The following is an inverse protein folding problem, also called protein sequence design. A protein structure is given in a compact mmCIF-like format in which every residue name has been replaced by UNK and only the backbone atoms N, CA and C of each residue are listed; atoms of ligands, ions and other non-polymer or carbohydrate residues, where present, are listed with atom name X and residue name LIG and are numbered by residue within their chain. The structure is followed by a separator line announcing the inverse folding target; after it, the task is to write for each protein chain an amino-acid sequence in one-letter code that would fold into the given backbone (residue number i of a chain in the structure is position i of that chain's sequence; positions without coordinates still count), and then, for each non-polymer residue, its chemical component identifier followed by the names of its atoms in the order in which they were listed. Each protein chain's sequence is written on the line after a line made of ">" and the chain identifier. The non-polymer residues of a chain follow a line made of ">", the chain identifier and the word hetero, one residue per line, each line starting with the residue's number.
data_IF_115861582187
#
_entry.id   IF_115861582187
#
_cell.length_a   1.000
_cell.length_b   1.000
_cell.length_c   1.000
_cell.angle_alpha   90.00
_cell.angle_beta   90.00
_cell.angle_gamma   90.00
#
_symmetry.space_group_name_H-M   'P 1'
#
loop_
_entity.id
_entity.type
_entity.pdbx_description
1 polymer ?
#
# COMPACT_ATOMS: atom_id res chain seq x y z
N UNK A 1 -11.70 -10.37 9.94
CA UNK A 1 -10.89 -9.68 11.14
C UNK A 1 -11.75 -8.31 11.45
N UNK A 2 -11.59 -7.81 12.74
CA UNK A 2 -11.92 -6.29 13.15
C UNK A 2 -10.68 -5.45 12.54
N UNK A 3 -11.73 -4.64 12.43
CA UNK A 3 -10.80 -3.25 11.34
C UNK A 3 -10.06 -2.30 12.47
N UNK A 4 -9.01 -2.32 12.14
CA UNK A 4 -8.53 -1.26 13.41
C UNK A 4 -8.77 0.61 12.96
N UNK A 5 -8.94 0.91 11.61
CA UNK A 5 -9.18 2.18 11.62
C UNK A 5 -10.82 2.34 11.05
N UNK A 6 -10.83 3.41 11.32
CA UNK A 6 -12.76 3.97 11.23
C UNK A 6 -12.78 3.33 9.56
N UNK A 7 -14.26 3.70 9.76
CA UNK A 7 -14.68 4.29 8.45
C UNK A 7 -14.45 5.54 7.61
N UNK A 8 -14.23 6.38 8.09
CA UNK A 8 -13.90 7.51 7.31
C UNK A 8 -12.40 7.21 7.14
N UNK A 9 -11.50 6.85 7.58
CA UNK A 9 -10.14 6.65 7.17
C UNK A 9 -10.07 5.71 6.01
N UNK A 10 -10.77 4.65 6.00
CA UNK A 10 -10.61 3.79 4.60
C UNK A 10 -11.63 4.40 3.57
N UNK A 11 -12.78 5.23 3.83
CA UNK A 11 -13.12 5.88 2.79
C UNK A 11 -11.59 7.38 2.11
N UNK A 12 -11.13 7.54 3.46
CA UNK A 12 -10.39 8.68 2.82
C UNK A 12 -8.99 7.74 2.05
N UNK A 13 -8.44 6.63 2.22
CA UNK A 13 -7.63 5.69 1.29
C UNK A 13 -7.77 5.94 -0.14
N UNK A 14 -9.66 5.70 -0.22
CA UNK A 14 -10.14 6.16 -1.52
C UNK A 14 -9.14 7.06 -2.57
N UNK A 15 -9.18 8.30 -1.88
CA UNK A 15 -8.67 9.14 -2.35
C UNK A 15 -7.04 9.11 -2.64
N UNK A 16 -5.93 8.23 -1.88
CA UNK A 16 -4.99 8.04 -2.28
C UNK A 16 -4.99 7.56 -3.21
N UNK A 17 -5.66 6.30 -3.85
CA UNK A 17 -5.73 5.17 -4.13
C UNK A 17 -5.74 5.56 -5.86
N UNK A 18 -6.92 6.55 -5.75
CA UNK A 18 -7.05 7.42 -6.78
C UNK A 18 -6.26 8.62 -7.54
N UNK A 19 -5.13 8.67 -6.74
CA UNK A 19 -4.04 9.64 -7.67
C UNK A 19 -2.76 8.91 -7.78
N UNK A 20 -3.15 7.34 -7.76
CA UNK A 20 -2.19 6.50 -8.09
C UNK A 20 -2.68 5.49 -9.23
N UNK A 21 -1.60 4.94 -10.29
CA UNK A 21 -1.68 3.96 -11.44
C UNK A 21 -1.67 3.19 -10.95
N UNK A 22 -0.95 2.51 -10.10
CA UNK A 22 -1.07 1.54 -9.36
C UNK A 22 -1.42 0.99 -8.07
N UNK A 23 -1.47 -0.13 -7.30
CA UNK A 23 -1.22 -0.78 -5.67
C UNK A 23 -0.38 -1.73 -5.60
N UNK A 24 0.23 -1.13 -5.32
CA UNK A 24 1.57 -2.55 -5.13
C UNK A 24 1.05 -3.44 -3.52
N UNK A 25 1.09 -4.78 -3.42
CA UNK A 25 0.65 -5.24 -1.94
C UNK A 25 2.12 -6.04 -2.21
N UNK A 26 2.89 -6.90 -0.57
CA UNK A 26 3.66 -7.95 -0.39
C UNK A 26 2.36 -9.42 -0.60
N UNK A 27 3.09 -10.32 -0.84
CA UNK A 27 2.48 -11.80 -1.05
C UNK A 27 1.97 -11.91 0.24
N UNK A 28 2.62 -11.59 1.46
CA UNK A 28 2.01 -11.94 2.66
C UNK A 28 0.60 -11.15 3.22
N UNK A 29 0.72 -9.94 2.75
CA UNK A 29 -0.74 -9.35 2.67
C UNK A 29 -1.64 -9.77 1.84
N UNK A 30 -1.21 -9.86 0.36
CA UNK A 30 -2.24 -10.78 -0.32
C UNK A 30 -2.57 -11.85 0.52
N UNK A 31 -2.14 -13.02 0.56
CA UNK A 31 -2.53 -14.10 0.86
C UNK A 31 -3.48 -14.09 2.71
N UNK A 32 -2.78 -13.36 3.46
CA UNK A 32 -3.98 -13.17 4.44
C UNK A 32 -5.11 -12.65 4.10
N UNK A 33 -4.87 -11.18 3.56
CA UNK A 33 -6.29 -10.53 3.80
C UNK A 33 -7.11 -10.53 2.48
N UNK A 34 -6.78 -11.29 1.48
CA UNK A 34 -7.54 -11.33 0.18
C UNK A 34 -7.70 -10.24 -0.52
N UNK A 35 -7.25 -8.81 -0.44
CA UNK A 35 -7.60 -7.80 -0.56
C UNK A 35 -7.99 -7.46 -2.27
N UNK A 36 -9.35 -6.40 -2.24
CA UNK A 36 -9.41 -6.22 -3.56
C UNK A 36 -8.79 -4.85 -4.31
N UNK A 37 -7.85 -4.39 -3.63
CA UNK A 37 -7.24 -3.18 -4.33
C UNK A 37 -8.16 -2.23 -5.54
N UNK A 38 -9.36 -1.99 -5.18
CA UNK A 38 -10.04 -1.46 -6.37
C UNK A 38 -10.36 -0.20 -5.90
N UNK A 39 -10.80 1.24 -6.53
CA UNK A 39 -11.14 1.95 -6.48
C UNK A 39 -12.99 1.44 -5.76
N UNK A 40 -13.37 2.34 -5.24
CA UNK A 40 -15.06 2.14 -4.62
C UNK A 40 -16.21 3.24 -4.88
N UNK A 41 -17.41 3.69 -4.95
CA UNK A 41 -18.23 4.63 -5.04
C UNK A 41 -18.29 5.15 -5.95
N UNK A 42 -17.78 6.53 -5.73
CA UNK A 42 -18.07 7.89 -6.11
C UNK A 42 -16.14 8.24 -6.63
N UNK A 43 -15.41 7.11 -6.02
CA UNK A 43 -13.63 7.26 -6.92
C UNK A 43 -13.66 6.71 -8.12
N UNK A 44 -14.41 5.59 -8.27
CA UNK A 44 -14.18 4.72 -9.52
C UNK A 44 -14.68 5.15 -10.63
N UNK A 45 -15.86 6.45 -10.28
CA UNK A 45 -16.91 6.93 -11.26
C UNK A 45 -15.66 7.42 -12.60
N UNK A 46 -15.97 7.18 -13.54
CA UNK A 46 -15.46 7.98 -14.99
C UNK A 46 -13.82 7.67 -14.82
N UNK A 47 -13.32 6.74 -13.99
CA UNK A 47 -11.55 6.10 -14.15
C UNK A 47 -11.71 4.72 -14.45
N UNK A 48 -10.81 4.58 -14.96
CA UNK A 48 -9.70 3.21 -14.86
C UNK A 48 -9.46 2.79 -13.44
N UNK A 49 -9.58 1.24 -13.20
CA UNK A 49 -9.12 1.02 -12.01
C UNK A 49 -7.66 1.02 -11.79
N UNK A 50 -7.00 1.04 -10.84
CA UNK A 50 -5.52 1.23 -11.04
C UNK A 50 -5.08 -0.40 -11.04
N UNK A 51 -3.74 -0.14 -11.87
CA UNK A 51 -2.80 -1.87 -11.67
C UNK A 51 -2.98 -2.18 -9.97
N UNK A 52 -3.31 -3.72 -9.96
CA UNK A 52 -2.83 -4.08 -8.81
C UNK A 52 -1.98 -5.22 -8.54
N UNK A 53 -0.93 -4.59 -8.09
CA UNK A 53 -0.01 -5.45 -8.35
C UNK A 53 0.68 -6.07 -6.65
N UNK A 54 1.08 -7.58 -6.94
CA UNK A 54 1.61 -8.46 -5.54
C UNK A 54 3.19 -8.52 -6.10
N UNK A 55 3.56 -8.47 -5.16
CA UNK A 55 5.52 -8.53 -5.24
C UNK A 55 5.87 -9.71 -4.59
N UNK A 56 5.90 -11.09 -4.96
CA UNK A 56 5.99 -12.36 -3.67
C UNK A 56 7.07 -12.80 -4.58
N UNK A 57 7.94 -14.11 -3.45
CA UNK A 57 8.86 -14.60 -4.09
C UNK A 57 8.31 -16.24 -4.24
N UNK A 58 6.82 -16.29 -3.62
CA UNK A 58 6.11 -17.53 -3.52
C UNK A 58 5.61 -17.59 -4.98
N UNK A 59 5.34 -18.84 -5.61
CA UNK A 59 4.57 -19.69 -6.15
C UNK A 59 3.44 -20.01 -6.28
N UNK A 60 2.91 -20.29 -4.73
CA UNK A 60 1.72 -20.87 -3.97
C UNK A 60 0.83 -19.56 -4.10
N UNK A 61 0.01 -19.00 -5.31
CA UNK A 61 -0.86 -17.64 -4.89
C UNK A 61 -2.15 -18.95 -4.82
N UNK A 62 -3.16 -18.41 -3.82
CA UNK A 62 -4.18 -18.62 -3.98
C UNK A 62 -5.43 -18.12 -5.35
N UNK A 63 -5.57 -19.01 -5.64
CA UNK A 63 -6.18 -18.93 -7.58
C UNK A 63 -7.12 -18.22 -6.82
N UNK A 64 -8.51 -18.70 -5.95
CA UNK A 64 -9.69 -18.11 -5.80
C UNK A 64 -9.82 -16.85 -4.89
N UNK A 65 -8.58 -16.02 -4.76
CA UNK A 65 -8.36 -14.37 -4.53
C UNK A 65 -8.59 -13.77 -4.96
N UNK A 66 -9.55 -12.46 -4.65
CA UNK A 66 -10.23 -11.07 -5.57
C UNK A 66 -9.31 -11.15 -6.77
N UNK A 67 -7.95 -10.87 -6.79
CA UNK A 67 -7.09 -10.08 -7.78
C UNK A 67 -7.26 -11.22 -8.74
N UNK A 68 -7.57 -12.36 -8.94
CA UNK A 68 -7.91 -13.39 -9.82
C UNK A 68 -9.25 -13.68 -10.40
N UNK A 69 -10.31 -13.50 -9.32
CA UNK A 69 -11.44 -14.06 -9.61
C UNK A 69 -12.51 -12.64 -10.11
N UNK A 70 -12.34 -11.90 -9.75
CA UNK A 70 -12.91 -10.19 -9.93
C UNK A 70 -13.16 -9.55 -11.28
N UNK A 71 -14.08 -8.71 -11.71
CA UNK A 71 -14.14 -8.45 -13.08
C UNK A 71 -13.05 -7.45 -12.99
N UNK A 72 -12.29 -7.50 -12.68
CA UNK A 72 -10.62 -6.12 -12.72
C UNK A 72 -9.61 -7.22 -12.62
N UNK A 73 -9.64 -8.73 -12.78
CA UNK A 73 -8.40 -10.09 -12.83
C UNK A 73 -7.50 -9.56 -13.60
N UNK A 74 -7.79 -9.00 -14.67
CA UNK A 74 -6.83 -8.55 -16.25
C UNK A 74 -5.66 -7.50 -15.53
N UNK A 75 -5.68 -6.45 -14.70
CA UNK A 75 -5.73 -5.31 -14.13
C UNK A 75 -4.76 -6.00 -13.46
N UNK A 76 -4.12 -7.20 -12.57
CA UNK A 76 -3.56 -7.78 -12.19
C UNK A 76 -2.29 -8.65 -12.87
N UNK A 77 -1.31 -7.63 -11.78
CA UNK A 77 0.50 -7.95 -11.71
C UNK A 77 1.34 -9.18 -11.07
N UNK A 78 1.24 -9.96 -10.91
CA UNK A 78 2.37 -10.75 -9.99
C UNK A 78 3.65 -10.65 -10.75
N UNK A 79 4.17 -9.90 -9.66
CA UNK A 79 6.22 -9.31 -9.70
C UNK A 79 6.78 -10.59 -8.76
N UNK A 80 7.10 -11.77 -9.71
CA UNK A 80 7.80 -12.69 -8.81
C UNK A 80 9.23 -12.91 -9.47
N UNK A 81 10.07 -13.44 -8.40
CA UNK A 81 11.10 -13.19 -8.16
C UNK A 81 12.20 -12.00 -8.60
N UNK A 82 11.06 -10.69 -9.03
CA UNK A 82 11.63 -9.48 -8.62
C UNK A 82 11.94 -8.96 -7.70
N UNK A 83 13.38 -7.66 -7.63
CA UNK A 83 13.82 -6.86 -6.93
C UNK A 83 12.50 -5.69 -6.90
N UNK A 84 12.54 -5.09 -5.51
CA UNK A 84 11.60 -3.65 -5.41
C UNK A 84 11.69 -3.29 -7.14
N UNK A 85 13.20 -2.71 -7.09
CA UNK A 85 13.60 -2.03 -7.68
C UNK A 85 13.28 -2.36 -9.16
N UNK A 86 13.40 -4.04 -9.90
CA UNK A 86 12.58 -4.21 -11.08
C UNK A 86 10.91 -4.24 -11.04
N UNK A 87 10.35 -4.84 -10.05
CA UNK A 87 9.16 -4.27 -9.81
C UNK A 87 8.35 -2.93 -10.28
N UNK A 88 9.07 -2.13 -9.60
CA UNK A 88 8.65 -0.88 -10.18
C UNK A 88 9.05 -0.27 -11.58
N UNK A 89 10.05 -0.45 -11.88
CA UNK A 89 10.71 -1.00 -13.47
C UNK A 89 9.46 -1.77 -14.28
N UNK A 90 9.34 -2.79 -14.15
CA UNK A 90 8.28 -3.57 -15.10
C UNK A 90 6.69 -2.50 -15.07
N UNK A 91 6.28 -2.38 -13.76
CA UNK A 91 5.60 -1.26 -13.49
C UNK A 91 5.36 0.15 -14.58
N UNK A 92 6.46 0.78 -14.57
CA UNK A 92 6.69 1.89 -15.07
C UNK A 92 6.96 1.65 -16.66
N UNK A 93 7.48 0.51 -16.82
CA UNK A 93 7.10 0.13 -18.46
C UNK A 93 5.20 0.34 -19.21
N UNK A 94 4.52 -0.63 -18.13
CA UNK A 94 3.00 -0.46 -18.89
C UNK A 94 2.79 1.24 -18.63
N UNK A 95 3.66 2.63 -18.10
CA UNK A 95 2.86 3.35 -18.20
C UNK A 95 2.36 4.23 -16.55
N UNK A 96 2.90 3.25 -15.91
CA UNK A 96 2.78 4.01 -14.07
C UNK A 96 3.74 4.65 -13.25
N UNK A 97 3.14 5.46 -13.21
CA UNK A 97 4.06 6.78 -12.50
C UNK A 97 4.16 7.21 -11.38
N UNK A 98 2.73 6.40 -10.69
CA UNK A 98 2.71 6.33 -9.26
C UNK A 98 2.01 5.24 -8.69
N UNK A 99 2.53 4.23 -7.70
CA UNK A 99 2.11 3.63 -6.97
C UNK A 99 2.37 3.94 -5.62
N UNK A 100 1.41 3.10 -5.01
CA UNK A 100 0.78 2.84 -3.77
C UNK A 100 0.92 1.89 -3.02
N UNK A 101 1.82 1.76 -2.35
CA UNK A 101 2.29 0.99 -1.79
C UNK A 101 1.36 0.68 -0.35
N UNK A 102 0.61 -0.11 -0.30
CA UNK A 102 0.09 -1.03 0.88
C UNK A 102 0.25 -2.01 1.72
N UNK A 103 1.12 -1.51 1.92
CA UNK A 103 1.98 -3.06 2.75
C UNK A 103 2.37 -2.17 4.48
N UNK A 104 2.74 -2.94 5.23
CA UNK A 104 3.22 -3.34 6.67
C UNK A 104 4.55 -3.96 6.60
N UNK A 105 4.92 -3.85 7.90
CA UNK A 105 6.07 -4.71 8.33
C UNK A 105 7.33 -4.29 7.21
N UNK A 106 7.69 -5.56 6.69
CA UNK A 106 8.86 -6.27 5.71
C UNK A 106 9.17 -5.33 4.77
N UNK A 107 8.06 -5.24 3.99
CA UNK A 107 7.78 -4.48 2.61
C UNK A 107 8.02 -2.75 2.36
N UNK A 108 7.44 -2.48 3.46
CA UNK A 108 7.24 -1.32 3.41
C UNK A 108 8.73 -0.95 4.11
N UNK A 109 9.14 -1.84 5.21
CA UNK A 109 11.00 -1.33 5.85
C UNK A 109 11.93 -1.42 4.40
N UNK A 110 11.68 -2.38 3.75
CA UNK A 110 12.56 -2.65 2.76
C UNK A 110 12.56 -1.26 1.72
N UNK A 111 11.37 -0.96 1.36
CA UNK A 111 11.29 0.30 0.29
C UNK A 111 11.64 1.64 1.12
N UNK A 112 11.68 1.73 2.36
CA UNK A 112 12.36 2.84 3.11
C UNK A 112 13.67 2.74 2.56
N UNK A 113 14.70 1.73 3.12
CA UNK A 113 15.98 1.37 3.50
C UNK A 113 16.51 1.58 1.66
N UNK A 114 15.59 1.50 1.18
CA UNK A 114 15.83 1.94 -0.43
C UNK A 114 15.82 2.53 -0.87
N UNK A 115 14.93 3.87 -0.56
CA UNK A 115 14.88 5.11 -0.47
C UNK A 115 13.97 5.29 -1.65
N UNK A 116 13.15 4.32 -1.90
CA UNK A 116 11.86 4.67 -3.04
C UNK A 116 10.70 4.70 -2.50
N UNK A 117 10.68 5.26 -1.29
CA UNK A 117 9.35 6.10 -0.83
C UNK A 117 9.43 7.38 -0.69
N UNK A 118 8.63 8.37 -1.40
CA UNK A 118 8.31 9.51 -1.52
C UNK A 118 7.70 10.80 -0.53
N UNK A 119 6.16 9.48 -0.31
CA UNK A 119 5.48 10.50 0.85
C UNK A 119 4.33 9.18 1.51
N UNK A 120 4.50 9.31 2.90
CA UNK A 120 3.77 8.35 3.47
C UNK A 120 2.90 8.89 4.26
N UNK A 121 1.60 8.05 4.04
CA UNK A 121 0.26 8.13 5.00
C UNK A 121 -0.10 7.36 6.20
N UNK A 122 -0.18 7.62 7.20
CA UNK A 122 -0.26 6.88 8.21
C UNK A 122 -1.70 7.08 8.58
N UNK A 123 -2.58 6.56 9.51
CA UNK A 123 -3.78 6.60 9.87
C UNK A 123 -3.77 5.90 11.69
N UNK A 124 -3.96 6.62 12.22
CA UNK A 124 -3.51 5.99 13.72
C UNK A 124 -5.00 6.45 14.89
N UNK A 125 -5.70 5.05 14.89
CA UNK A 125 -6.51 4.93 15.45
C UNK A 125 -6.39 5.22 17.09
N UNK A 126 -7.55 5.76 17.80
CA UNK A 126 -7.20 5.88 18.68
C UNK A 126 -7.61 4.57 19.72
N UNK A 127 -6.50 3.62 19.86
CA UNK A 127 -6.58 2.63 20.27
C UNK A 127 -5.34 2.30 20.73
N UNK A 128 -5.04 1.71 22.11
CA UNK A 128 -3.83 1.03 22.97
C UNK A 128 -3.61 -0.25 23.00
N UNK A 129 -2.77 -0.71 21.89
CA UNK A 129 -2.71 -1.94 21.69
C UNK A 129 -1.25 -2.60 22.30
N UNK A 130 -1.21 -3.84 22.69
CA UNK A 130 0.30 -3.97 22.83
C UNK A 130 0.51 -5.81 21.72
N UNK A 131 1.39 -5.70 21.02
CA UNK A 131 2.17 -6.76 20.33
C UNK A 131 3.15 -7.18 20.13
N UNK A 132 3.68 -8.21 19.06
CA UNK A 132 4.77 -8.12 18.70
C UNK A 132 5.14 -7.82 17.18
N UNK A 133 3.93 -7.20 16.66
CA UNK A 133 3.60 -6.31 15.34
C UNK A 133 4.24 -4.84 15.26
N UNK A 134 4.95 -4.64 14.43
CA UNK A 134 5.81 -3.10 14.53
C UNK A 134 5.29 -2.86 13.10
N UNK A 135 4.96 -1.77 12.67
CA UNK A 135 4.80 -1.16 11.66
C UNK A 135 6.22 -1.17 10.63
N UNK A 136 7.87 -0.98 11.13
CA UNK A 136 8.62 -1.20 11.08
C UNK A 136 9.45 -2.05 11.39
N UNK A 137 9.50 -3.28 11.16
CA UNK A 137 10.16 -4.34 12.13
C UNK A 137 11.47 -4.22 11.52
N UNK A 138 12.39 -3.59 11.50
CA UNK A 138 13.85 -3.47 10.53
C UNK A 138 14.70 -2.71 12.27
N UNK A 139 15.23 -3.35 12.63
CA UNK A 139 16.30 -2.13 13.49
C UNK A 139 16.96 -1.76 13.30
N UNK A 140 16.66 -0.59 13.73
CA UNK A 140 17.79 0.80 13.66
C UNK A 140 17.40 1.31 12.32
N UNK A 141 16.29 0.92 11.31
CA UNK A 141 15.54 1.84 10.58
C UNK A 141 14.99 3.26 10.68
N UNK A 142 15.53 4.15 10.62
CA UNK A 142 14.91 5.64 10.65
C UNK A 142 14.09 6.24 9.61
N UNK A 143 13.18 6.59 9.01
CA UNK A 143 12.88 7.71 8.02
C UNK A 143 12.25 8.71 8.88
N UNK A 144 12.93 10.07 8.75
CA UNK A 144 12.59 11.17 8.63
C UNK A 144 11.21 11.67 7.98
N UNK A 145 10.28 12.82 8.32
CA UNK A 145 9.46 12.76 7.68
C UNK A 145 9.73 14.54 7.41
N UNK A 146 9.28 15.63 6.57
CA UNK A 146 9.29 16.43 6.33
C UNK A 146 8.04 17.05 5.73
N UNK A 147 7.19 18.71 5.95
CA UNK A 147 6.09 18.98 5.28
C UNK A 147 5.17 17.98 5.76
N UNK A 148 4.88 17.91 7.01
CA UNK A 148 4.09 17.32 7.92
C UNK A 148 2.71 17.73 7.87
N UNK A 149 1.57 17.19 7.44
CA UNK A 149 0.01 17.38 8.19
C UNK A 149 -0.51 16.22 8.84
N UNK A 150 -1.18 16.98 9.46
CA UNK A 150 -2.10 16.33 10.81
C UNK A 150 -3.47 16.51 10.68
N UNK A 151 -4.69 15.71 10.53
CA UNK A 151 -6.40 15.94 10.50
C UNK A 151 -6.79 14.55 11.04
N UNK A 152 -7.86 15.02 11.69
CA UNK A 152 -8.44 14.05 12.30
C UNK A 152 -9.62 13.71 10.80
N UNK A 153 -9.87 12.20 10.84
CA UNK A 153 -10.87 11.35 9.86
C UNK A 153 -11.74 10.66 10.47
N UNK A 154 -12.86 11.05 10.66
CA UNK A 154 -13.43 10.45 11.54
C UNK A 154 -13.04 10.29 13.43
N UNK A 155 -12.68 9.15 13.74
CA UNK A 155 -11.98 9.19 15.27
C UNK A 155 -10.80 9.09 15.21
N UNK A 156 -9.85 8.46 13.80
CA UNK A 156 -8.54 8.60 13.82
C UNK A 156 -7.88 9.80 13.08
N UNK A 157 -6.19 10.07 13.77
CA UNK A 157 -5.84 11.13 12.90
C UNK A 157 -4.92 10.24 11.97
N UNK A 158 -4.96 11.91 10.40
CA UNK A 158 -3.92 10.95 9.50
C UNK A 158 -2.97 11.77 9.43
N UNK A 159 -1.96 11.38 9.30
CA UNK A 159 -0.49 12.40 8.98
C UNK A 159 0.09 11.97 8.04
N UNK A 160 0.12 12.81 6.98
CA UNK A 160 0.71 12.64 5.61
C UNK A 160 2.18 13.62 5.57
N UNK A 161 3.59 13.07 5.33
CA UNK A 161 5.00 13.93 5.49
C UNK A 161 5.39 13.15 4.14
N UNK A 162 6.18 14.21 3.84
CA UNK A 162 7.70 13.53 2.69
C UNK A 162 8.62 13.08 3.42
N UNK A 163 9.42 12.15 2.78
CA UNK A 163 10.06 11.32 3.26
C UNK A 163 11.59 12.44 2.86
N UNK A 164 12.37 12.30 3.95
CA UNK A 164 13.69 13.36 3.71
C UNK A 164 14.92 12.24 2.75
N UNK A 165 15.07 13.09 1.80
CA UNK A 165 16.09 12.52 0.80
C UNK A 165 17.64 12.19 2.46
N UNK A 166 18.12 11.20 2.62
CA UNK A 166 19.60 11.37 3.25
C UNK A 166 20.16 12.82 2.54
N UNK A 167 21.09 13.71 2.61
CA UNK A 167 22.02 14.44 2.01
C UNK A 167 23.60 13.97 2.17
#
# INVERSE_FOLDING_TARGET
>A
GQWISSEASREDVQKWRQQCDAILVGGETFRRDNPSLTLRGKYAEGRPQPLRAVLTSDENLPPGHHLFTDEHATRTRILQGSTFRESLEELASEGVSAVMLESGGRLLAHALDLSFVDEVVLYLAPRLGGGETSLIPTPHLVAHLKDIQVDLIGSDIRVVGRVKSEE
#
